data_IF_531737676381
#
_entry.id   IF_531737676381
#
_cell.length_a   1.000
_cell.length_b   1.000
_cell.length_c   1.000
_cell.angle_alpha   90.00
_cell.angle_beta   90.00
_cell.angle_gamma   90.00
#
_symmetry.space_group_name_H-M   'P 1'
#
loop_
_entity.id
_entity.type
_entity.pdbx_description
1 polymer ?
#
# COMPACT_ATOMS: atom_id res chain seq x y z
N UNK A 1 -18.51 -7.20 -10.90
CA UNK A 1 -16.95 -7.08 -10.62
C UNK A 1 -17.07 -6.06 -9.31
N UNK A 2 -16.80 -6.48 -7.92
CA UNK A 2 -16.36 -6.01 -7.08
C UNK A 2 -15.50 -4.97 -7.38
N UNK A 3 -15.61 -3.45 -7.01
CA UNK A 3 -14.22 -2.69 -7.22
C UNK A 3 -13.74 -2.42 -6.04
N UNK A 4 -12.84 -3.28 -5.65
CA UNK A 4 -11.82 -3.03 -4.55
C UNK A 4 -11.08 -1.83 -4.55
N UNK A 5 -11.00 -1.08 -3.44
CA UNK A 5 -10.58 -0.25 -2.88
C UNK A 5 -11.27 1.57 -4.51
N UNK A 6 -12.44 0.91 -4.45
CA UNK A 6 -12.81 2.17 -5.20
C UNK A 6 -12.66 3.84 -4.98
N UNK A 7 -13.11 3.76 -3.85
CA UNK A 7 -13.43 5.03 -3.40
C UNK A 7 -12.34 5.90 -3.05
N UNK A 8 -10.73 4.95 -2.33
CA UNK A 8 -9.57 5.30 -1.96
C UNK A 8 -9.07 5.24 -3.27
N UNK A 9 -9.32 5.20 -4.76
CA UNK A 9 -8.62 5.28 -5.89
C UNK A 9 -9.05 6.26 -5.80
N UNK A 10 -10.74 7.29 -6.11
CA UNK A 10 -10.73 8.10 -6.86
C UNK A 10 -10.61 9.57 -5.45
N UNK A 11 -9.80 8.60 -4.35
CA UNK A 11 -8.93 9.93 -3.56
C UNK A 11 -8.19 10.42 -3.93
N UNK A 12 -7.11 9.90 -4.71
CA UNK A 12 -6.11 10.03 -5.58
C UNK A 12 -5.47 10.94 -6.49
N UNK A 13 -4.86 11.76 -6.69
CA UNK A 13 -5.45 13.27 -7.23
C UNK A 13 -5.00 13.05 -8.51
N UNK A 14 -4.04 12.45 -8.92
CA UNK A 14 -3.37 12.28 -10.27
C UNK A 14 -3.80 10.66 -10.88
N UNK A 15 -4.52 10.65 -12.05
CA UNK A 15 -5.09 9.84 -12.95
C UNK A 15 -4.15 8.57 -13.64
N UNK A 16 -3.18 9.45 -13.36
CA UNK A 16 -1.74 7.87 -14.01
C UNK A 16 -1.83 6.62 -12.47
N UNK A 17 -2.31 7.41 -11.37
CA UNK A 17 -1.69 6.94 -10.01
C UNK A 17 -2.97 5.74 -10.18
N UNK A 18 -4.44 6.66 -10.59
CA UNK A 18 -5.80 5.54 -10.57
C UNK A 18 -5.46 4.87 -11.58
N UNK A 19 -5.26 4.65 -12.74
CA UNK A 19 -5.06 3.64 -13.81
C UNK A 19 -4.40 2.75 -13.26
N UNK A 20 -2.92 2.99 -12.62
CA UNK A 20 -2.00 1.85 -12.19
C UNK A 20 -2.17 1.55 -10.96
N UNK A 21 -3.33 1.52 -10.00
CA UNK A 21 -3.66 1.03 -8.92
C UNK A 21 -5.11 0.19 -9.32
N UNK A 22 -5.89 0.80 -10.39
CA UNK A 22 -6.81 -0.25 -10.57
C UNK A 22 -6.31 -1.11 -11.35
N UNK A 23 -5.43 -1.16 -12.48
CA UNK A 23 -4.49 -2.28 -12.86
C UNK A 23 -4.29 -3.44 -12.10
N UNK A 24 -3.45 -2.35 -11.44
CA UNK A 24 -2.70 -3.81 -10.22
C UNK A 24 -3.61 -4.24 -9.66
N UNK A 25 -4.83 -4.08 -8.92
CA UNK A 25 -5.64 -4.75 -8.13
C UNK A 25 -6.64 -5.71 -8.94
N UNK A 26 -6.51 -5.17 -10.38
CA UNK A 26 -7.40 -6.18 -11.27
C UNK A 26 -6.70 -7.64 -11.33
N UNK A 27 -5.01 -7.39 -11.50
CA UNK A 27 -4.33 -8.95 -11.89
C UNK A 27 -4.17 -9.10 -10.35
N UNK A 28 -4.32 -8.77 -9.17
CA UNK A 28 -4.19 -9.31 -7.87
C UNK A 28 -4.63 -10.46 -7.49
N UNK A 29 -4.03 -11.60 -7.21
CA UNK A 29 -4.54 -12.93 -6.61
C UNK A 29 -5.80 -12.87 -6.23
N UNK A 30 -6.52 -14.19 -6.28
CA UNK A 30 -8.05 -14.59 -5.90
C UNK A 30 -7.68 -14.48 -4.01
N UNK A 31 -6.66 -15.53 -4.35
CA UNK A 31 -6.04 -14.83 -2.40
C UNK A 31 -6.59 -13.73 -1.63
N UNK A 32 -5.99 -12.36 -2.56
CA UNK A 32 -6.15 -11.22 -2.10
C UNK A 32 -7.63 -10.80 -2.08
N UNK A 33 -8.30 -10.60 -3.14
CA UNK A 33 -9.39 -10.13 -3.93
C UNK A 33 -10.49 -11.06 -2.86
N UNK A 34 -10.55 -12.07 -2.14
CA UNK A 34 -11.31 -12.77 -1.75
C UNK A 34 -11.38 -12.78 -0.01
N UNK A 35 -10.42 -12.01 0.33
CA UNK A 35 -10.04 -11.49 2.11
C UNK A 35 -10.40 -10.50 2.44
N UNK A 36 -11.71 -10.33 2.47
CA UNK A 36 -12.64 -9.31 3.46
C UNK A 36 -12.05 -8.44 4.28
N UNK A 37 -11.40 -9.29 5.19
CA UNK A 37 -10.25 -8.94 6.66
C UNK A 37 -9.55 -7.57 5.90
N UNK A 38 -8.47 -8.73 5.19
CA UNK A 38 -7.14 -7.71 4.77
C UNK A 38 -7.79 -6.11 3.63
N UNK A 39 -8.62 -7.00 3.37
CA UNK A 39 -9.03 -5.23 2.49
C UNK A 39 -9.48 -4.25 3.15
N UNK A 40 -10.21 -4.65 4.33
CA UNK A 40 -11.05 -4.38 4.82
C UNK A 40 -9.74 -3.04 6.57
N UNK A 41 -8.47 -3.88 6.37
CA UNK A 41 -7.66 -3.76 7.22
C UNK A 41 -6.67 -2.73 6.53
N UNK A 42 -6.87 -2.91 4.70
CA UNK A 42 -5.39 -2.19 4.13
C UNK A 42 -6.41 -0.38 3.99
N UNK A 43 -7.91 -0.87 3.98
CA UNK A 43 -9.17 0.76 4.06
C UNK A 43 -8.22 1.50 5.27
N UNK A 44 -8.49 0.92 6.37
CA UNK A 44 -7.59 1.50 7.91
C UNK A 44 -6.83 1.91 7.26
N UNK A 45 -5.80 1.51 7.23
CA UNK A 45 -4.15 2.05 6.93
C UNK A 45 -4.46 3.40 6.17
N UNK A 46 -5.07 3.07 4.92
CA UNK A 46 -5.22 3.88 3.84
C UNK A 46 -5.58 5.27 4.42
N UNK A 47 -7.11 5.17 5.58
CA UNK A 47 -7.33 6.55 6.29
C UNK A 47 -6.31 7.19 7.08
N UNK A 48 -5.95 6.37 7.96
CA UNK A 48 -5.01 6.30 8.89
C UNK A 48 -3.85 7.33 8.21
N UNK A 49 -3.23 6.57 7.01
CA UNK A 49 -1.52 7.58 6.48
C UNK A 49 -2.19 8.92 5.62
N UNK A 50 -3.71 8.86 4.98
CA UNK A 50 -4.39 10.07 4.27
C UNK A 50 -4.24 11.22 5.44
N UNK A 51 -5.25 11.04 6.66
CA UNK A 51 -4.93 11.56 7.82
C UNK A 51 -3.60 12.05 8.24
N UNK A 52 -2.56 11.23 8.35
CA UNK A 52 -1.35 12.13 8.54
C UNK A 52 -1.22 13.12 7.75
N UNK A 53 -0.93 12.40 6.30
CA UNK A 53 -0.25 13.33 5.25
C UNK A 53 -1.29 14.76 5.25
N UNK A 54 -2.48 14.43 5.30
CA UNK A 54 -3.55 15.71 5.48
C UNK A 54 -2.80 16.61 6.61
N UNK A 55 -2.81 16.94 7.77
CA UNK A 55 -1.74 17.10 9.11
C UNK A 55 -0.58 17.91 8.57
N UNK A 56 0.55 17.06 7.93
CA UNK A 56 1.94 17.79 7.43
C UNK A 56 1.44 18.55 6.14
N UNK A 57 0.27 18.68 5.25
CA UNK A 57 -0.15 19.18 4.06
C UNK A 57 0.78 18.69 3.01
N UNK A 58 0.93 17.61 2.87
CA UNK A 58 1.54 16.43 1.91
C UNK A 58 0.33 16.54 0.64
N UNK A 59 0.43 16.95 -0.30
CA UNK A 59 -0.19 16.26 -1.96
C UNK A 59 -0.22 16.58 -2.64
N UNK A 60 -0.60 16.02 -4.17
CA UNK A 60 0.16 15.70 -5.01
C UNK A 60 1.26 14.74 -5.39
N UNK A 61 1.53 14.46 -6.35
CA UNK A 61 2.16 13.01 -6.40
C UNK A 61 3.40 12.04 -5.75
N UNK A 62 4.03 12.88 -4.60
CA UNK A 62 4.00 12.39 -3.50
C UNK A 62 2.82 11.56 -2.44
N UNK A 63 1.78 12.50 -2.15
CA UNK A 63 0.67 11.66 -1.42
C UNK A 63 0.45 10.80 -2.25
N UNK A 64 0.07 10.48 -3.35
CA UNK A 64 -0.54 9.44 -4.41
C UNK A 64 0.77 8.64 -3.96
N UNK A 65 1.73 8.48 -4.40
CA UNK A 65 2.85 7.30 -4.59
C UNK A 65 2.57 6.83 -2.98
N UNK A 66 2.45 7.68 -1.81
CA UNK A 66 2.54 6.64 -0.41
C UNK A 66 0.79 6.08 -0.58
N UNK A 67 0.34 6.42 -0.60
CA UNK A 67 -1.26 6.17 -0.30
C UNK A 67 -1.52 4.86 -1.81
N UNK A 68 -1.04 4.78 -2.88
CA UNK A 68 -1.08 3.94 -3.85
C UNK A 68 -0.12 2.65 -2.97
N UNK A 69 1.03 2.76 -2.45
CA UNK A 69 1.84 2.22 -1.77
C UNK A 69 1.29 1.09 -0.80
N UNK A 70 0.11 1.74 0.00
CA UNK A 70 -1.02 1.36 0.73
C UNK A 70 -2.01 0.43 0.49
N UNK A 71 -2.43 0.94 -0.71
CA UNK A 71 -3.33 0.13 -1.38
C UNK A 71 -2.65 -1.56 -1.90
N UNK A 72 -1.48 -1.39 -2.40
CA UNK A 72 -0.60 -2.68 -2.89
C UNK A 72 -0.15 -3.11 -2.08
N UNK A 73 0.30 -2.67 -0.77
CA UNK A 73 1.43 -3.27 0.38
C UNK A 73 1.05 -4.99 0.33
N UNK A 74 -0.17 -5.20 0.55
CA UNK A 74 -0.23 -6.55 0.83
C UNK A 74 -1.12 -7.48 -0.11
N UNK A 75 -0.58 -7.20 -1.51
CA UNK A 75 -1.55 -8.18 -2.57
C UNK A 75 -0.62 -9.13 -2.31
N UNK A 76 0.33 -9.67 -2.05
CA UNK A 76 0.81 -11.25 -2.25
C UNK A 76 0.84 -11.69 -1.17
N UNK A 77 0.16 -11.77 0.21
CA UNK A 77 0.39 -12.07 1.67
C UNK A 77 -0.16 -13.03 1.32
N UNK A 78 -1.16 -13.42 1.17
CA UNK A 78 -2.16 -14.87 0.79
C UNK A 78 -1.54 -15.88 -0.25
N UNK A 79 -0.96 -15.20 -1.30
CA UNK A 79 -0.59 -16.50 -2.28
C UNK A 79 -0.06 -17.94 -1.92
N UNK A 80 1.32 -17.92 -0.98
CA UNK A 80 1.45 -18.75 -0.42
C UNK A 80 1.83 -18.85 1.39
N UNK A 81 1.60 -19.93 1.89
CA UNK A 81 1.90 -19.59 3.38
C UNK A 81 3.24 -19.66 3.64
N UNK A 82 4.37 -20.37 2.62
CA UNK A 82 5.57 -20.16 3.17
C UNK A 82 6.32 -18.75 2.56
N UNK A 83 6.07 -18.17 1.73
CA UNK A 83 6.44 -16.90 1.41
C UNK A 83 5.51 -15.68 1.95
N UNK A 84 4.84 -15.76 2.76
CA UNK A 84 3.59 -14.73 4.05
C UNK A 84 4.73 -13.66 4.60
N UNK A 85 5.98 -14.43 4.48
CA UNK A 85 7.22 -13.40 5.79
C UNK A 85 7.76 -12.67 4.96
N UNK A 86 8.10 -12.87 3.47
CA UNK A 86 8.56 -11.64 2.46
C UNK A 86 7.87 -11.21 1.21
N UNK A 87 6.37 -11.34 1.58
CA UNK A 87 5.02 -11.33 0.62
C UNK A 87 5.78 -9.33 -0.06
N UNK A 88 6.03 -8.62 0.97
CA UNK A 88 5.89 -7.16 0.18
C UNK A 88 6.81 -7.40 -0.86
N UNK A 89 7.96 -8.14 -1.03
CA UNK A 89 8.99 -8.59 -1.86
C UNK A 89 7.90 -8.86 -3.55
N UNK A 90 7.32 -9.89 -3.51
CA UNK A 90 6.22 -10.13 -4.09
C UNK A 90 5.63 -10.09 -4.73
N UNK A 91 5.21 -8.51 -4.31
CA UNK A 91 4.31 -7.68 -5.24
C UNK A 91 4.98 -7.10 -6.43
N UNK A 92 6.22 -6.32 -6.34
CA UNK A 92 6.94 -5.78 -7.65
C UNK A 92 7.03 -6.93 -9.00
N UNK A 93 7.44 -7.73 -8.84
CA UNK A 93 7.03 -8.99 -10.13
C UNK A 93 5.38 -9.16 -10.55
N UNK A 94 5.12 -8.80 -9.61
CA UNK A 94 3.09 -9.14 -10.00
C UNK A 94 2.67 -8.10 -11.09
N UNK A 95 3.83 -6.93 -10.20
CA UNK A 95 2.59 -5.65 -10.84
C UNK A 95 4.03 -4.74 -12.27
N UNK A 96 4.88 -5.24 -12.12
CA UNK A 96 5.92 -4.88 -12.99
C UNK A 96 5.19 -4.14 -14.45
N UNK A 97 4.52 -4.65 -14.87
CA UNK A 97 4.16 -5.39 -16.24
C UNK A 97 3.14 -3.55 -16.84
N UNK A 98 2.63 -3.36 -15.21
CA UNK A 98 1.32 -2.32 -15.25
C UNK A 98 1.98 -0.95 -14.71
N UNK A 99 3.19 -0.54 -14.44
CA UNK A 99 3.19 0.74 -14.04
C UNK A 99 2.79 1.45 -15.14
N UNK A 100 2.45 1.40 -16.74
CA UNK A 100 1.85 1.81 -17.70
C UNK A 100 2.62 3.34 -17.69
N UNK A 101 2.36 4.54 -17.68
CA UNK A 101 2.55 5.75 -18.37
C UNK A 101 3.43 6.68 -16.90
N UNK A 102 3.63 5.33 -15.67
CA UNK A 102 3.76 6.31 -14.53
C UNK A 102 5.61 6.66 -14.46
N UNK A 103 6.04 7.60 -14.04
CA UNK A 103 7.32 8.29 -14.39
C UNK A 103 7.93 7.14 -13.08
N UNK A 104 9.04 6.75 -13.24
CA UNK A 104 9.85 5.68 -13.27
C UNK A 104 10.30 5.64 -11.45
N UNK A 105 10.45 7.03 -11.11
CA UNK A 105 10.54 7.69 -9.88
C UNK A 105 9.76 7.36 -8.81
N UNK A 106 7.98 7.62 -9.54
CA UNK A 106 6.81 7.42 -9.04
C UNK A 106 6.50 5.78 -8.38
N UNK A 107 6.79 5.25 -9.52
CA UNK A 107 6.85 3.94 -9.28
C UNK A 107 8.02 3.56 -8.58
N UNK A 108 9.14 3.61 -8.21
CA UNK A 108 9.82 3.19 -7.68
C UNK A 108 9.86 3.59 -5.61
N UNK A 109 8.99 5.18 -5.78
CA UNK A 109 8.63 5.36 -4.55
C UNK A 109 7.85 5.02 -3.80
N UNK A 110 6.68 4.36 -4.58
CA UNK A 110 5.52 3.41 -4.37
C UNK A 110 5.90 1.75 -4.05
N UNK A 111 6.81 1.57 -4.39
CA UNK A 111 7.14 0.59 -4.37
C UNK A 111 8.34 0.46 -2.91
N UNK A 112 8.89 1.22 -2.63
CA UNK A 112 10.04 1.52 -1.84
C UNK A 112 8.59 1.34 -0.68
N UNK A 113 7.00 2.15 -0.15
CA UNK A 113 6.37 1.63 0.19
C UNK A 113 5.95 0.54 0.75
N UNK A 114 5.72 -0.15 -0.23
CA UNK A 114 5.24 -1.82 -0.46
C UNK A 114 6.31 -2.45 0.19
N UNK A 115 7.56 -2.08 -0.17
CA UNK A 115 8.93 -3.34 0.22
C UNK A 115 8.95 -3.19 1.27
N UNK A 116 8.76 -2.17 2.35
CA UNK A 116 9.18 -1.31 3.84
C UNK A 116 7.59 -1.29 4.73
N UNK A 117 6.75 -1.48 4.23
CA UNK A 117 5.63 -1.53 5.14
C UNK A 117 5.22 -1.90 6.79
N UNK A 118 6.50 -3.26 6.49
CA UNK A 118 6.28 -4.26 7.66
C UNK A 118 7.04 -3.44 8.79
N UNK A 119 7.87 -2.25 8.60
CA UNK A 119 8.58 -1.39 9.74
C UNK A 119 9.79 -2.66 10.10
N UNK A 120 9.78 -2.66 11.13
CA UNK A 120 10.18 -3.59 11.96
C UNK A 120 10.60 -5.47 11.28
N UNK A 121 9.55 -5.76 11.09
CA UNK A 121 9.54 -7.11 10.55
C UNK A 121 9.84 -7.03 8.71
N UNK A 122 10.16 -5.82 8.08
CA UNK A 122 10.66 -6.01 6.78
C UNK A 122 11.46 -6.77 6.51
N UNK A 123 11.75 -7.96 5.64
CA UNK A 123 12.32 -8.91 5.64
C UNK A 123 13.52 -8.88 4.85
N UNK A 124 14.43 -7.52 4.99
CA UNK A 124 15.13 -7.46 4.20
C UNK A 124 15.81 -5.70 5.43
N UNK A 125 16.95 -5.88 6.60
CA UNK A 125 17.19 -5.04 7.11
C UNK A 125 17.34 -3.87 6.60
N UNK A 126 17.92 -3.74 5.25
CA UNK A 126 18.09 -2.82 4.34
C UNK A 126 17.14 -2.39 3.52
N UNK A 127 15.81 -2.25 3.67
CA UNK A 127 14.51 -1.80 3.08
C UNK A 127 14.33 -1.88 4.55
N UNK A 128 14.39 -1.68 5.98
CA UNK A 128 13.51 -1.60 7.30
C UNK A 128 13.75 0.64 7.00
N UNK A 129 11.95 0.63 7.13
CA UNK A 129 12.21 2.15 7.23
C UNK A 129 12.59 2.71 7.95
N UNK A 130 13.46 4.18 7.69
CA UNK A 130 13.51 4.96 8.83
C UNK A 130 13.10 5.68 9.21
N UNK A 131 12.92 6.41 10.50
CA UNK A 131 12.19 7.71 11.13
C UNK A 131 12.45 8.92 10.22
N UNK A 132 11.18 9.77 10.01
CA UNK A 132 11.19 10.56 9.10
C UNK A 132 11.22 10.30 7.77
N UNK A 133 11.23 8.82 7.27
CA UNK A 133 10.60 8.48 5.97
C UNK A 133 9.52 7.99 5.51
N UNK A 134 8.68 8.26 4.63
CA UNK A 134 7.12 7.79 4.30
C UNK A 134 7.06 6.35 4.07
N UNK A 135 8.16 6.07 4.22
CA UNK A 135 7.62 3.93 4.35
C UNK A 135 7.53 4.00 5.86
N UNK A 136 8.28 4.77 6.63
CA UNK A 136 8.49 4.66 8.59
C UNK A 136 7.14 5.12 8.54
N UNK A 137 6.16 6.20 7.78
CA UNK A 137 5.20 7.12 8.60
C UNK A 137 3.97 5.81 7.74
N UNK A 138 3.83 5.25 7.21
CA UNK A 138 2.95 3.86 6.59
C UNK A 138 3.52 2.66 7.43
N UNK A 139 4.19 2.20 8.08
CA UNK A 139 4.74 1.36 8.85
C UNK A 139 4.51 1.62 10.46
N UNK A 140 4.02 3.40 10.82
CA UNK A 140 3.24 3.31 12.00
C UNK A 140 1.90 3.67 12.14
N UNK A 141 1.40 3.60 10.41
CA UNK A 141 -0.14 3.49 10.06
C UNK A 141 -0.51 2.01 10.21
N UNK A 142 0.44 0.91 9.74
CA UNK A 142 0.12 -0.32 9.80
C UNK A 142 -0.21 -0.41 11.50
N UNK A 143 0.77 -0.22 12.37
CA UNK A 143 1.05 -0.43 13.99
C UNK A 143 -0.39 0.31 14.80
N UNK A 144 -0.94 1.12 14.23
CA UNK A 144 -2.15 1.81 14.74
C UNK A 144 -3.19 0.73 14.29
N UNK A 145 -3.01 0.64 13.23
CA UNK A 145 -4.46 -0.20 12.60
C UNK A 145 -4.60 -1.74 13.28
N UNK A 146 -3.34 -2.47 13.50
CA UNK A 146 -3.02 -3.72 14.15
C UNK A 146 -3.43 -3.42 16.04
N UNK A 147 -3.58 -2.52 16.21
CA UNK A 147 -3.43 -2.16 17.55
C UNK A 147 -5.21 -2.52 18.33
N UNK A 148 -5.25 -3.17 19.03
CA UNK A 148 -6.56 -3.76 19.76
C UNK A 148 -7.23 -2.89 20.37
N UNK A 149 -6.67 -1.86 20.87
CA UNK A 149 -7.16 -0.19 21.50
C UNK A 149 -7.65 0.75 20.89
N UNK A 150 -7.24 1.02 19.43
CA UNK A 150 -7.88 2.21 18.68
C UNK A 150 -9.00 1.50 17.68
N UNK A 151 -9.73 2.17 17.94
CA UNK A 151 -11.03 1.55 16.54
C UNK A 151 -11.08 2.90 15.63
N UNK A 152 -10.56 2.82 14.30
CA UNK A 152 -10.02 3.12 12.76
C UNK A 152 -11.55 3.26 12.40
N UNK A 153 -12.15 4.47 12.15
CA UNK A 153 -13.65 4.42 11.57
C UNK A 153 -13.30 4.42 10.21
N UNK A 154 -14.27 3.76 9.06
CA UNK A 154 -14.24 4.22 7.71
C UNK A 154 -15.69 4.26 7.14
#
# INVERSE_FOLDING_TARGET
MTDIFKKEIEELENMDFQVFVSNAIQIAPESFKSDESLIEYTRKVFRVVDEMLAIDRITGYVRDAILAGVLLSDLAVNEDPKYSSIHPLLVRPLIEDFKGDLAVQLWEATLNIVEAHEGSKTPIDKLAPKPGTPEHLVALANQIVRSESIEVKI
#
